data_IF_434863113987
#
_entry.id   IF_434863113987
#
_cell.length_a   1.000
_cell.length_b   1.000
_cell.length_c   1.000
_cell.angle_alpha   90.00
_cell.angle_beta   90.00
_cell.angle_gamma   90.00
#
_symmetry.space_group_name_H-M   'P 1'
#
loop_
_entity.id
_entity.type
_entity.pdbx_description
1 polymer ?
#
# COMPACT_ATOMS: atom_id res chain seq x y z
N UNK A 1 -23.43 4.19 -0.24
CA UNK A 1 -22.61 4.98 0.92
C UNK A 1 -21.59 6.23 0.48
N UNK A 2 -21.91 7.38 0.77
CA UNK A 2 -21.08 8.70 0.04
C UNK A 2 -20.07 8.55 1.29
N UNK A 3 -18.73 8.55 0.95
CA UNK A 3 -17.57 8.49 1.92
C UNK A 3 -17.41 10.19 2.46
N UNK A 4 -17.26 10.53 3.91
CA UNK A 4 -17.61 11.66 4.01
C UNK A 4 -16.21 12.17 4.13
N UNK A 5 -15.16 11.83 3.67
CA UNK A 5 -14.18 12.73 3.14
C UNK A 5 -14.14 13.52 1.74
N UNK A 6 -14.38 14.83 2.02
CA UNK A 6 -14.36 15.42 1.31
C UNK A 6 -13.13 16.37 1.07
N UNK A 7 -11.68 15.66 1.80
CA UNK A 7 -10.53 16.00 1.56
C UNK A 7 -9.46 15.18 0.87
N UNK A 8 -8.79 15.29 0.10
CA UNK A 8 -7.53 14.26 -0.70
C UNK A 8 -7.21 13.49 0.52
N UNK A 9 -6.90 12.21 -0.05
CA UNK A 9 -6.67 11.08 0.80
C UNK A 9 -6.13 11.35 1.97
N UNK A 10 -5.33 11.02 3.37
CA UNK A 10 -5.24 11.60 4.48
C UNK A 10 -3.79 11.20 4.37
N UNK A 11 -3.24 10.61 3.38
CA UNK A 11 -1.55 10.01 3.12
C UNK A 11 -0.71 11.63 2.76
N UNK A 12 -1.26 12.65 2.11
CA UNK A 12 -0.57 13.66 2.26
C UNK A 12 -0.73 14.90 3.16
N UNK A 13 -0.40 15.68 3.54
CA UNK A 13 -0.40 17.17 4.16
C UNK A 13 0.02 18.20 3.88
N UNK A 14 -0.17 18.72 3.07
CA UNK A 14 0.78 20.13 2.38
C UNK A 14 1.86 19.49 1.41
N UNK A 15 1.48 18.19 0.36
CA UNK A 15 2.32 17.94 -0.42
C UNK A 15 3.15 17.15 0.34
N UNK A 16 3.20 16.86 1.54
CA UNK A 16 3.99 15.93 1.96
C UNK A 16 3.89 14.27 2.94
N UNK A 17 4.60 13.81 2.46
CA UNK A 17 4.00 12.13 3.29
C UNK A 17 3.42 12.55 4.91
N UNK A 18 2.26 12.25 4.85
CA UNK A 18 2.03 12.01 6.34
C UNK A 18 2.70 10.58 6.89
N UNK A 19 2.31 10.66 8.27
CA UNK A 19 2.51 9.46 9.22
C UNK A 19 1.50 8.34 8.68
N UNK A 20 0.38 8.63 8.28
CA UNK A 20 -0.32 7.91 8.00
C UNK A 20 -0.26 7.39 6.95
N UNK A 21 0.51 8.03 5.94
CA UNK A 21 0.67 7.60 4.40
C UNK A 21 1.94 6.52 5.04
N UNK A 22 2.76 7.25 5.54
CA UNK A 22 4.20 6.33 5.46
C UNK A 22 3.65 4.74 6.31
N UNK A 23 2.90 4.67 7.39
CA UNK A 23 2.01 3.35 7.69
C UNK A 23 1.08 2.48 7.07
N UNK A 24 0.46 3.42 6.15
CA UNK A 24 -0.42 2.66 4.82
C UNK A 24 0.73 1.98 3.74
N UNK A 25 1.58 3.16 3.45
CA UNK A 25 2.12 2.77 2.06
C UNK A 25 3.62 1.17 2.29
N UNK A 26 3.47 1.09 3.72
CA UNK A 26 4.29 0.16 4.20
C UNK A 26 3.82 -1.55 4.10
N UNK A 27 2.50 -1.54 4.20
CA UNK A 27 1.50 -2.54 3.88
C UNK A 27 0.79 -2.52 2.79
N UNK A 28 0.10 -1.42 2.09
CA UNK A 28 -0.64 -1.58 0.84
C UNK A 28 0.01 -1.18 -0.20
N UNK A 29 1.72 -0.71 -0.39
CA UNK A 29 2.39 -0.67 -1.69
C UNK A 29 3.08 -2.39 -1.93
N UNK A 30 2.90 -3.14 -0.68
CA UNK A 30 3.43 -4.04 -0.77
C UNK A 30 2.41 -5.51 -0.89
N UNK A 31 1.17 -5.48 -1.27
CA UNK A 31 -0.07 -6.50 -1.59
C UNK A 31 0.53 -7.22 -2.20
N UNK A 32 1.00 -6.73 -3.40
CA UNK A 32 1.35 -8.07 -4.48
C UNK A 32 1.87 -8.97 -3.75
N UNK A 33 3.19 -9.07 -2.89
CA UNK A 33 3.98 -9.82 -2.08
C UNK A 33 2.71 -10.85 -0.99
N UNK A 34 1.75 -10.17 -0.62
CA UNK A 34 0.95 -10.47 0.25
C UNK A 34 -0.04 -11.42 -0.56
N UNK A 35 -0.58 -11.03 -1.49
CA UNK A 35 -1.21 -12.17 -2.33
C UNK A 35 -0.49 -13.50 -2.72
N UNK A 36 0.69 -13.03 -3.39
CA UNK A 36 1.50 -14.31 -3.39
C UNK A 36 1.87 -14.99 -2.38
N UNK A 37 2.20 -14.68 -1.35
CA UNK A 37 2.54 -15.11 -0.52
C UNK A 37 1.61 -16.28 0.75
N UNK A 38 0.56 -15.37 1.02
CA UNK A 38 -0.51 -15.58 1.78
C UNK A 38 -2.16 -16.01 1.52
N UNK A 39 -2.52 -15.23 0.63
CA UNK A 39 -3.99 -15.10 0.35
C UNK A 39 -4.07 -14.00 -0.61
N UNK A 40 -4.85 -13.43 -1.26
CA UNK A 40 -5.40 -12.34 -2.10
C UNK A 40 -6.25 -11.55 -1.16
N UNK A 41 -5.86 -10.10 -0.28
CA UNK A 41 -6.44 -10.02 1.16
C UNK A 41 -6.92 -8.65 -0.13
N UNK A 42 -6.94 -8.05 -0.97
CA UNK A 42 -7.18 -6.82 -2.15
C UNK A 42 -7.80 -7.26 -3.38
N UNK A 43 -8.83 -6.48 -3.25
CA UNK A 43 -9.11 -6.60 -4.41
C UNK A 43 -9.14 -5.62 -5.31
N UNK A 44 -8.87 -5.84 -6.56
CA UNK A 44 -8.67 -4.14 -7.65
C UNK A 44 -10.18 -3.66 -7.82
N UNK A 45 -10.73 -4.19 -8.77
CA UNK A 45 -12.37 -4.47 -8.64
C UNK A 45 -12.94 -3.61 -8.08
N UNK A 46 -12.42 -4.34 -6.68
CA UNK A 46 -13.67 -4.19 -5.33
C UNK A 46 -13.50 -2.65 -4.56
N UNK A 47 -11.97 -2.63 -4.77
CA UNK A 47 -11.59 -1.04 -4.40
C UNK A 47 -11.02 -0.32 -4.86
N UNK A 48 -11.36 0.22 -6.01
CA UNK A 48 -10.75 0.97 -6.74
C UNK A 48 -10.39 2.49 -6.55
N UNK A 49 -11.15 3.19 -6.11
CA UNK A 49 -10.48 4.39 -4.77
C UNK A 49 -8.94 4.43 -4.04
N UNK A 50 -9.36 2.66 -2.93
CA UNK A 50 -7.89 2.65 -2.44
C UNK A 50 -6.89 2.50 -4.09
N UNK A 51 -6.94 1.53 -4.57
CA UNK A 51 -5.43 1.28 -5.46
C UNK A 51 -5.27 2.79 -6.35
N UNK A 52 -6.29 3.85 -6.40
CA UNK A 52 -5.79 5.19 -6.90
C UNK A 52 -4.88 5.91 -6.20
N UNK A 53 -5.17 5.41 -4.53
CA UNK A 53 -4.17 6.11 -3.64
C UNK A 53 -2.88 5.30 -3.21
N UNK A 54 -2.90 3.57 -3.45
CA UNK A 54 -1.79 3.34 -3.50
C UNK A 54 -0.97 3.60 -4.80
N UNK A 55 -1.21 3.93 -6.06
CA UNK A 55 -0.70 4.24 -7.27
C UNK A 55 -0.10 5.71 -6.72
N UNK A 56 -0.61 6.82 -5.98
CA UNK A 56 0.09 8.21 -5.85
C UNK A 56 0.79 7.95 -4.40
N UNK A 57 0.74 6.65 -3.87
CA UNK A 57 1.65 6.75 -2.50
C UNK A 57 2.89 5.72 -3.12
N UNK A 58 2.86 4.59 -4.26
CA UNK A 58 4.34 4.39 -4.83
C UNK A 58 4.86 5.19 -5.70
N UNK A 59 4.23 6.54 -6.60
CA UNK A 59 4.46 7.09 -7.15
C UNK A 59 5.60 8.12 -5.80
N UNK A 60 5.31 8.05 -4.60
CA UNK A 60 6.60 8.99 -3.69
C UNK A 60 7.71 8.48 -3.93
N UNK A 61 8.68 9.60 -3.92
CA UNK A 61 10.01 9.07 -3.88
C UNK A 61 10.77 8.65 -3.17
N UNK A 62 10.11 8.57 -1.55
CA UNK A 62 10.81 7.78 -0.81
C UNK A 62 10.03 6.63 -0.18
N UNK A 63 8.55 6.45 -0.91
CA UNK A 63 8.07 5.37 -0.75
C UNK A 63 8.61 4.30 -1.58
N UNK A 64 9.11 4.85 -3.13
CA UNK A 64 9.65 3.81 -4.15
C UNK A 64 11.33 3.73 -3.91
N UNK A 65 11.94 4.47 -2.74
CA UNK A 65 13.27 3.77 -2.22
C UNK A 65 13.08 3.45 -1.01
N UNK A 66 12.00 2.71 -0.61
CA UNK A 66 12.30 2.06 0.65
C UNK A 66 11.48 0.97 0.59
N UNK A 67 10.58 0.42 -0.64
CA UNK A 67 10.20 -0.60 -0.57
C UNK A 67 11.22 -1.77 -0.95
N UNK A 68 10.57 -2.65 -0.11
CA UNK A 68 11.33 -4.17 -0.15
C UNK A 68 11.37 -4.56 -1.66
N UNK A 69 12.29 -5.75 -1.80
CA UNK A 69 12.08 -6.66 -3.52
C UNK A 69 11.22 -7.12 -3.09
N UNK A 70 9.94 -7.53 -4.14
CA UNK A 70 9.22 -8.60 -4.21
C UNK A 70 9.58 -9.73 -3.46
N UNK A 71 10.50 -10.07 -4.59
CA UNK A 71 11.13 -11.77 -4.47
C UNK A 71 11.19 -12.17 -2.19
N UNK A 72 12.29 -10.81 -2.18
CA UNK A 72 12.59 -11.17 -0.67
C UNK A 72 11.30 -10.93 0.48
N UNK A 73 10.15 -10.04 0.18
CA UNK A 73 9.54 -9.90 0.68
C UNK A 73 8.61 -11.49 0.99
N UNK A 74 8.46 -11.54 -0.35
CA UNK A 74 7.78 -13.14 -0.57
C UNK A 74 8.10 -14.18 0.20
N UNK A 75 9.30 -14.57 0.19
CA UNK A 75 10.39 -15.42 0.95
C UNK A 75 10.15 -15.41 2.41
N UNK A 76 10.24 -14.52 2.56
CA UNK A 76 10.12 -13.89 4.60
C UNK A 76 8.47 -13.73 4.89
N UNK A 77 7.72 -13.55 4.41
CA UNK A 77 6.28 -13.94 4.80
C UNK A 77 6.16 -15.52 4.78
N UNK A 78 6.14 -16.39 3.71
CA UNK A 78 6.07 -17.93 3.11
C UNK A 78 7.01 -18.55 4.53
N UNK A 79 8.19 -17.89 4.89
CA UNK A 79 8.50 -18.08 6.06
C UNK A 79 8.06 -18.49 7.12
N UNK A 80 7.62 -16.91 7.80
CA UNK A 80 6.69 -16.52 8.93
C UNK A 80 5.57 -17.42 8.68
N UNK A 81 5.11 -18.09 7.64
CA UNK A 81 3.62 -18.95 7.66
C UNK A 81 4.05 -20.71 7.87
N UNK A 82 4.99 -20.82 7.91
CA UNK A 82 5.89 -22.57 8.26
C UNK A 82 5.97 -22.41 9.58
#
# INVERSE_FOLDING_TARGET
MKWDFEEDPPFFIDGSLSFLGIVVSSYACTYEAFHEAVTTVLIPEKNPAFFSWVHDLKGHPLIRETLPPHDKLVARLKHLQA
#
